data_IF_569645546840
#
_entry.id   IF_569645546840
#
_cell.length_a   1.000
_cell.length_b   1.000
_cell.length_c   1.000
_cell.angle_alpha   90.00
_cell.angle_beta   90.00
_cell.angle_gamma   90.00
#
_symmetry.space_group_name_H-M   'P 1'
#
loop_
_entity.id
_entity.type
_entity.pdbx_description
1 polymer ?
#
# COMPACT_ATOMS: atom_id res chain seq x y z
N UNK A 1 -2.62 17.70 18.15
CA UNK A 1 -3.06 16.20 18.27
C UNK A 1 -1.77 16.10 18.48
N UNK A 2 -1.24 15.86 20.18
CA UNK A 2 0.42 15.86 20.10
C UNK A 2 0.82 14.43 19.63
N UNK A 3 2.19 14.48 19.43
CA UNK A 3 3.17 13.04 19.65
C UNK A 3 3.53 12.53 20.71
N UNK A 4 2.96 13.33 21.84
CA UNK A 4 3.21 12.94 22.80
C UNK A 4 2.05 11.58 23.32
N UNK A 5 0.69 11.96 23.02
CA UNK A 5 -0.59 11.44 22.92
C UNK A 5 -0.27 9.87 21.92
N UNK A 6 -0.16 10.36 20.93
CA UNK A 6 0.31 8.96 19.75
C UNK A 6 1.22 8.03 20.20
N UNK A 7 2.54 8.70 20.87
CA UNK A 7 3.62 7.47 21.77
C UNK A 7 2.71 6.51 22.70
N UNK A 8 2.01 7.72 23.86
CA UNK A 8 1.52 6.64 24.91
C UNK A 8 0.21 5.78 24.80
N UNK A 9 -0.27 5.92 23.55
CA UNK A 9 -1.39 4.88 22.83
C UNK A 9 -0.61 3.92 22.01
N UNK A 10 0.24 4.22 21.92
CA UNK A 10 0.97 2.93 21.19
C UNK A 10 1.83 2.01 22.41
N UNK A 11 1.92 2.65 23.34
CA UNK A 11 2.49 1.92 24.50
C UNK A 11 1.97 0.77 25.12
N UNK A 12 0.65 1.63 25.43
CA UNK A 12 -0.10 1.06 26.07
C UNK A 12 -0.74 -0.58 24.93
N UNK A 13 -1.07 0.06 24.04
CA UNK A 13 -2.10 -0.87 23.02
C UNK A 13 -1.16 -2.23 22.85
N UNK A 14 0.43 -2.05 23.01
CA UNK A 14 1.48 -3.28 23.19
C UNK A 14 1.45 -3.92 24.53
N UNK A 15 1.13 -3.17 25.49
CA UNK A 15 0.99 -4.23 26.89
C UNK A 15 -0.08 -5.18 26.11
N UNK A 16 -1.35 -4.60 26.18
CA UNK A 16 -2.80 -5.13 25.77
C UNK A 16 -2.62 -6.56 24.82
N UNK A 17 -1.75 -6.20 23.75
CA UNK A 17 -1.11 -7.48 23.06
C UNK A 17 -0.75 -8.36 23.41
N UNK A 18 -0.01 -8.67 24.84
CA UNK A 18 1.12 -9.15 25.22
C UNK A 18 0.02 -11.02 25.21
N UNK A 19 -1.19 -11.10 25.78
CA UNK A 19 -1.78 -12.12 25.69
C UNK A 19 -2.28 -12.63 24.48
N UNK A 20 -1.95 -14.10 24.22
CA UNK A 20 -2.20 -14.63 23.10
C UNK A 20 -3.91 -14.24 22.83
N UNK A 21 -4.46 -14.59 23.70
CA UNK A 21 -6.45 -14.23 23.78
C UNK A 21 -6.44 -12.77 22.77
N UNK A 22 -6.07 -11.95 24.10
CA UNK A 22 -6.03 -10.26 22.92
C UNK A 22 -5.81 -10.27 21.31
N UNK A 23 -4.34 -11.18 21.39
CA UNK A 23 -3.81 -10.99 19.92
C UNK A 23 -4.62 -11.65 18.63
N UNK A 24 -4.95 -12.87 19.04
CA UNK A 24 -5.87 -13.56 18.20
C UNK A 24 -7.57 -12.57 18.08
N UNK A 25 -8.15 -12.14 18.92
CA UNK A 25 -8.75 -11.10 18.77
C UNK A 25 -8.34 -10.03 17.68
N UNK A 26 -7.82 -9.05 18.22
CA UNK A 26 -7.21 -8.06 17.24
C UNK A 26 -7.15 -7.94 15.89
N UNK A 27 -6.05 -9.46 15.71
CA UNK A 27 -5.44 -9.61 14.41
C UNK A 27 -6.98 -9.94 13.77
N UNK A 28 -8.27 -10.41 14.13
CA UNK A 28 -9.08 -10.86 13.72
C UNK A 28 -9.89 -9.87 13.23
N UNK A 29 -10.30 -9.26 14.02
CA UNK A 29 -10.37 -7.39 13.85
C UNK A 29 -10.06 -7.09 12.13
N UNK A 30 -8.86 -7.03 12.56
CA UNK A 30 -7.92 -6.30 11.40
C UNK A 30 -8.00 -7.32 10.49
N UNK A 31 -8.87 -8.46 9.87
CA UNK A 31 -8.89 -9.28 8.74
C UNK A 31 -9.64 -8.85 8.13
N UNK A 32 -11.15 -8.89 9.33
CA UNK A 32 -12.36 -8.32 8.81
C UNK A 32 -12.40 -6.81 8.52
N UNK A 33 -11.40 -5.68 8.66
CA UNK A 33 -11.39 -4.93 8.31
C UNK A 33 -10.67 -4.62 6.94
N UNK A 34 -9.93 -5.09 6.83
CA UNK A 34 -9.32 -5.27 5.25
C UNK A 34 -10.11 -6.09 4.53
N UNK A 35 -10.49 -6.64 5.07
CA UNK A 35 -11.46 -7.11 3.91
C UNK A 35 -13.04 -6.09 3.43
N UNK A 36 -13.11 -5.89 4.78
CA UNK A 36 -14.70 -4.11 4.55
C UNK A 36 -13.74 -3.73 3.82
N UNK A 37 -12.44 -3.16 4.14
CA UNK A 37 -12.04 -2.02 2.98
C UNK A 37 -11.31 -2.58 1.66
N UNK A 38 -11.25 -3.49 1.28
CA UNK A 38 -10.84 -4.29 -0.33
C UNK A 38 -12.11 -4.29 -0.90
N UNK A 39 -13.14 -5.27 -0.09
CA UNK A 39 -14.55 -4.29 -1.24
C UNK A 39 -15.29 -3.50 -1.06
N UNK A 40 -14.93 -2.58 -0.11
CA UNK A 40 -15.61 -0.97 -0.66
C UNK A 40 -14.86 -0.35 -1.85
N UNK A 41 -13.17 -0.17 -1.85
CA UNK A 41 -12.12 -0.16 -2.50
C UNK A 41 -11.73 -0.84 -3.77
N UNK A 42 -12.31 -1.84 -4.04
CA UNK A 42 -12.22 -2.53 -4.91
C UNK A 42 -11.91 -2.15 -6.17
N UNK A 43 -13.23 -1.48 -6.39
CA UNK A 43 -13.17 -0.63 -7.80
C UNK A 43 -12.38 0.91 -8.11
N UNK A 44 -12.37 1.69 -6.44
CA UNK A 44 -11.47 3.16 -6.90
C UNK A 44 -10.36 2.74 -6.67
N UNK A 45 -9.58 1.64 -5.99
CA UNK A 45 -7.79 1.72 -6.64
C UNK A 45 -7.69 1.30 -7.33
N UNK A 46 -7.97 0.47 -8.16
CA UNK A 46 -7.70 0.32 -9.51
C UNK A 46 -7.98 1.45 -10.39
N UNK A 47 -8.54 1.74 -10.32
CA UNK A 47 -9.62 3.19 -11.39
C UNK A 47 -8.44 4.40 -10.78
N UNK A 48 -8.08 4.42 -9.67
CA UNK A 48 -7.30 5.65 -9.35
C UNK A 48 -5.79 5.38 -9.64
N UNK A 49 -5.52 3.87 -9.56
CA UNK A 49 -3.82 3.81 -9.97
C UNK A 49 -4.01 4.01 -11.86
N UNK A 50 -5.04 3.64 -12.32
CA UNK A 50 -5.09 4.08 -14.03
C UNK A 50 -5.35 5.55 -13.77
N UNK A 51 -5.73 6.58 -13.30
CA UNK A 51 -5.84 7.61 -13.40
C UNK A 51 -4.62 8.53 -13.49
N UNK A 52 -3.64 8.00 -11.89
CA UNK A 52 -2.41 8.51 -11.70
C UNK A 52 -1.74 7.63 -12.76
N UNK A 53 -1.38 6.80 -13.40
CA UNK A 53 -0.67 6.71 -14.61
C UNK A 53 -0.84 7.33 -15.51
N UNK A 54 -2.00 7.71 -16.06
CA UNK A 54 -2.45 8.57 -16.95
C UNK A 54 -2.20 10.17 -17.01
N UNK A 55 -2.29 10.05 -16.10
CA UNK A 55 -1.97 11.70 -15.46
C UNK A 55 -0.56 11.92 -15.37
N UNK A 56 0.13 11.04 -14.84
CA UNK A 56 1.46 11.32 -14.74
C UNK A 56 1.86 11.71 -16.33
N UNK A 57 2.23 10.68 -17.07
CA UNK A 57 2.37 10.46 -18.30
C UNK A 57 2.27 11.91 -19.22
N UNK A 58 0.70 12.51 -19.05
CA UNK A 58 0.68 13.83 -19.56
C UNK A 58 0.95 14.80 -19.27
N UNK A 59 1.60 14.80 -17.61
CA UNK A 59 2.06 15.79 -16.82
C UNK A 59 3.43 15.96 -17.23
N UNK A 60 4.63 14.88 -17.32
CA UNK A 60 6.21 14.29 -18.07
C UNK A 60 6.27 14.91 -19.11
N UNK A 61 4.83 14.59 -20.08
CA UNK A 61 5.11 14.86 -21.49
C UNK A 61 5.21 16.62 -21.51
N UNK A 62 3.79 16.97 -21.01
CA UNK A 62 3.64 18.58 -20.45
C UNK A 62 5.33 19.59 -19.87
N UNK A 63 5.56 18.54 -19.07
CA UNK A 63 7.01 19.49 -18.85
C UNK A 63 8.39 19.14 -19.38
N UNK A 64 8.12 18.33 -20.55
CA UNK A 64 9.62 18.18 -21.61
C UNK A 64 9.00 19.12 -22.49
N UNK A 65 7.89 18.85 -23.40
CA UNK A 65 7.37 20.21 -24.50
C UNK A 65 6.56 21.56 -23.87
N UNK A 66 6.48 21.56 -23.11
CA UNK A 66 6.18 23.38 -22.64
C UNK A 66 7.11 23.77 -22.20
N UNK A 67 7.22 24.95 -22.39
CA UNK A 67 8.13 26.55 -21.77
C UNK A 67 7.78 26.83 -21.11
N UNK A 68 8.39 27.74 -20.20
CA UNK A 68 7.96 28.91 -19.28
C UNK A 68 7.35 28.74 -17.93
N UNK A 69 6.86 28.77 -17.17
CA UNK A 69 5.91 28.75 -15.81
C UNK A 69 5.06 27.13 -15.73
N UNK A 70 4.76 27.14 -17.09
CA UNK A 70 3.68 25.75 -16.97
C UNK A 70 4.46 25.19 -17.05
N UNK A 71 5.60 24.77 -17.25
CA UNK A 71 6.46 23.29 -16.79
C UNK A 71 6.99 22.92 -16.13
N UNK A 72 7.01 23.78 -15.11
CA UNK A 72 7.25 24.16 -13.78
C UNK A 72 6.00 23.19 -13.16
N UNK A 73 4.73 24.04 -13.24
CA UNK A 73 3.89 23.28 -12.62
C UNK A 73 3.27 21.93 -12.97
N UNK A 74 3.52 21.98 -14.17
CA UNK A 74 3.65 20.29 -15.08
C UNK A 74 4.59 19.63 -14.42
N UNK A 75 5.69 19.54 -14.17
CA UNK A 75 6.82 19.16 -13.31
C UNK A 75 6.50 18.39 -11.87
N UNK A 76 6.08 20.00 -11.20
CA UNK A 76 5.28 19.70 -9.77
C UNK A 76 4.43 18.74 -9.81
N UNK A 77 3.09 18.66 -10.79
CA UNK A 77 2.13 17.85 -10.73
C UNK A 77 2.20 16.62 -10.96
N UNK A 78 3.47 16.11 -11.58
CA UNK A 78 4.04 14.84 -12.37
C UNK A 78 4.89 13.99 -11.21
N UNK A 79 5.62 15.09 -10.64
CA UNK A 79 6.37 14.59 -9.17
C UNK A 79 4.96 14.21 -8.14
N UNK A 80 4.17 14.64 -7.59
CA UNK A 80 3.59 14.83 -6.84
C UNK A 80 2.66 13.28 -7.33
N UNK A 81 2.24 13.28 -8.28
CA UNK A 81 1.07 12.14 -8.74
C UNK A 81 2.05 10.36 -8.68
N UNK A 82 3.67 10.64 -9.07
CA UNK A 82 4.20 9.65 -8.93
C UNK A 82 4.47 9.43 -7.82
N UNK A 83 4.78 10.57 -6.73
CA UNK A 83 5.33 9.70 -5.32
C UNK A 83 4.04 9.54 -4.63
N UNK A 84 2.78 10.01 -5.00
CA UNK A 84 1.52 9.23 -4.13
C UNK A 84 1.17 8.24 -4.49
N UNK A 85 1.45 7.61 -5.86
CA UNK A 85 1.54 6.31 -6.47
C UNK A 85 2.34 5.44 -5.40
N UNK A 86 4.01 5.83 -6.11
CA UNK A 86 4.84 5.00 -4.86
C UNK A 86 4.87 4.85 -3.44
N UNK A 87 4.11 5.51 -2.51
CA UNK A 87 3.97 5.34 -1.35
C UNK A 87 3.15 4.90 -0.97
N UNK A 88 1.46 4.96 -1.83
CA UNK A 88 0.33 4.65 -1.25
C UNK A 88 0.66 2.54 -1.98
N UNK A 89 1.03 2.37 -3.16
CA UNK A 89 1.42 0.70 -3.34
C UNK A 89 2.72 0.23 -2.75
N UNK A 90 3.56 0.93 -2.25
CA UNK A 90 4.73 0.89 -1.40
C UNK A 90 4.05 0.34 0.36
N UNK A 91 3.11 1.40 0.44
CA UNK A 91 2.65 1.16 1.47
C UNK A 91 2.26 -0.20 2.14
N UNK A 92 0.93 -0.40 0.57
CA UNK A 92 0.14 -1.58 0.75
C UNK A 92 0.79 -2.85 0.64
N UNK A 93 2.07 -2.78 -0.26
CA UNK A 93 2.83 -3.96 -0.91
C UNK A 93 3.45 -4.33 0.71
N UNK A 94 4.13 -3.67 1.78
CA UNK A 94 4.42 -4.00 3.19
C UNK A 94 3.46 -4.48 4.04
N UNK A 95 2.39 -4.16 3.83
CA UNK A 95 1.46 -4.44 4.67
C UNK A 95 1.05 -6.05 4.79
N UNK A 96 1.20 -6.57 3.69
CA UNK A 96 1.70 -8.07 3.98
C UNK A 96 2.99 -8.51 3.83
N UNK A 97 3.56 -8.31 3.93
CA UNK A 97 5.14 -9.01 4.90
C UNK A 97 4.99 -8.40 6.55
N UNK A 98 4.31 -7.51 6.67
CA UNK A 98 4.52 -6.91 8.24
C UNK A 98 3.92 -7.62 8.89
N UNK A 99 2.29 -8.30 7.99
CA UNK A 99 1.55 -9.23 8.79
C UNK A 99 2.23 -10.53 8.98
N UNK A 100 2.95 -10.91 7.72
CA UNK A 100 3.41 -12.33 7.88
C UNK A 100 4.17 -12.12 8.97
N UNK A 101 4.97 -11.47 9.49
CA UNK A 101 6.30 -11.22 9.75
C UNK A 101 5.74 -11.27 11.49
N UNK A 102 4.39 -10.50 11.91
CA UNK A 102 3.49 -10.27 12.88
C UNK A 102 3.57 -12.06 13.07
N UNK A 103 2.64 -12.83 12.00
CA UNK A 103 2.08 -14.45 12.66
C UNK A 103 3.62 -14.85 12.61
N UNK A 104 4.41 -14.38 12.03
CA UNK A 104 5.66 -15.33 12.56
C UNK A 104 6.29 -15.51 13.52
N UNK A 105 6.35 -13.66 14.25
CA UNK A 105 6.74 -14.18 15.47
C UNK A 105 6.13 -14.55 16.49
N UNK A 106 4.74 -14.67 16.82
CA UNK A 106 3.86 -15.19 17.76
C UNK A 106 4.05 -16.62 17.43
N UNK A 107 4.21 -16.87 16.33
CA UNK A 107 3.78 -18.72 15.75
C UNK A 107 5.43 -19.35 16.51
N UNK A 108 6.56 -18.35 16.80
CA UNK A 108 7.39 -18.90 16.78
C UNK A 108 7.80 -18.87 18.68
N UNK A 109 6.94 -17.93 19.13
CA UNK A 109 7.06 -18.10 20.57
C UNK A 109 6.85 -19.28 21.77
N UNK A 110 6.37 -20.23 21.01
CA UNK A 110 6.10 -21.72 21.78
C UNK A 110 5.07 -21.44 22.78
N UNK A 111 4.24 -20.50 22.50
CA UNK A 111 3.33 -20.47 24.24
C UNK A 111 1.97 -20.88 24.28
N UNK A 112 1.20 -21.23 23.07
CA UNK A 112 -0.06 -21.86 23.19
C UNK A 112 -0.63 -23.21 21.95
N UNK A 113 -0.52 -24.25 21.95
CA UNK A 113 -1.04 -24.76 20.84
C UNK A 113 -2.15 -24.26 20.02
N UNK A 114 -3.37 -23.30 20.77
CA UNK A 114 -4.43 -22.83 19.99
C UNK A 114 -4.02 -21.56 19.52
N UNK A 115 -2.53 -20.85 20.07
CA UNK A 115 -2.23 -19.57 19.26
C UNK A 115 -1.17 -20.34 17.66
N UNK A 116 -0.60 -21.36 18.14
CA UNK A 116 0.08 -21.93 16.94
C UNK A 116 -0.74 -22.41 15.67
N UNK A 117 -1.97 -23.39 16.42
CA UNK A 117 -3.10 -23.22 14.84
C UNK A 117 -3.80 -22.58 14.51
N UNK A 118 -3.60 -20.88 15.62
CA UNK A 118 -4.18 -19.68 14.95
C UNK A 118 -3.39 -19.58 13.74
N UNK A 119 -2.45 -19.10 14.05
CA UNK A 119 -1.41 -18.74 13.58
C UNK A 119 -1.26 -19.57 11.91
N UNK A 120 -1.29 -20.50 11.99
CA UNK A 120 -1.25 -21.77 10.70
C UNK A 120 -2.53 -21.70 9.86
N UNK A 121 -3.74 -21.29 10.25
CA UNK A 121 -5.02 -21.11 10.01
C UNK A 121 -4.94 -19.44 9.63
N UNK A 122 -4.38 -18.94 9.73
CA UNK A 122 -4.77 -17.13 9.42
C UNK A 122 -3.88 -17.00 8.44
N UNK A 123 -4.35 -16.25 7.65
CA UNK A 123 -3.90 -15.82 5.76
C UNK A 123 -3.65 -14.28 6.34
N UNK A 124 -2.19 -14.07 5.86
CA UNK A 124 -1.66 -12.36 6.45
C UNK A 124 -2.66 -11.57 5.09
N UNK A 125 -2.34 -10.43 5.66
CA UNK A 125 -3.28 -9.24 5.56
C UNK A 125 -2.38 -8.63 3.75
N UNK A 126 -3.64 -9.17 3.18
CA UNK A 126 -3.22 -9.01 1.72
C UNK A 126 -4.52 -7.76 0.65
N UNK A 127 -3.33 -6.51 0.24
CA UNK A 127 -4.11 -5.73 -0.71
C UNK A 127 -4.24 -6.75 -2.17
N UNK A 128 -5.78 -6.58 -2.09
CA UNK A 128 -6.16 -6.69 -3.57
C UNK A 128 -6.23 -5.02 -4.62
N UNK A 129 -6.10 -5.51 -5.62
CA UNK A 129 -6.58 -4.42 -6.60
C UNK A 129 -7.50 -5.03 -7.59
N UNK A 130 -9.07 -4.90 -7.34
CA UNK A 130 -9.96 -5.54 -8.22
C UNK A 130 -9.69 -7.11 -7.66
N UNK A 131 -10.53 -8.06 -8.56
CA UNK A 131 -10.47 -9.65 -7.86
C UNK A 131 -9.29 -10.28 -8.84
N UNK A 132 -8.59 -9.63 -9.33
CA UNK A 132 -7.66 -10.34 -9.88
C UNK A 132 -5.55 -10.45 -9.78
N UNK A 133 -5.63 -9.29 -9.02
CA UNK A 133 -4.07 -9.26 -8.66
C UNK A 133 -3.71 -8.62 -7.15
N UNK A 134 -2.78 -9.15 -6.99
CA UNK A 134 -2.10 -8.61 -5.54
C UNK A 134 -1.10 -7.48 -5.74
N UNK A 135 -1.19 -6.57 -4.60
CA UNK A 135 -0.02 -5.70 -4.53
C UNK A 135 1.29 -6.06 -4.27
N UNK A 136 2.28 -6.28 -4.94
CA UNK A 136 3.36 -6.31 -4.93
C UNK A 136 4.09 -5.55 -4.93
N UNK A 137 5.58 -5.57 -4.06
CA UNK A 137 6.89 -4.75 -4.69
C UNK A 137 7.07 -4.65 -6.09
N UNK A 138 7.19 -5.45 -6.46
CA UNK A 138 7.26 -5.38 -8.11
C UNK A 138 6.16 -4.67 -9.53
N UNK A 139 5.32 -4.52 -8.74
CA UNK A 139 4.05 -3.32 -9.40
C UNK A 139 4.06 -1.95 -9.21
N UNK A 140 4.47 -1.61 -8.55
CA UNK A 140 5.47 -0.37 -8.37
C UNK A 140 6.69 0.02 -9.42
N UNK A 141 7.45 -0.98 -9.33
CA UNK A 141 8.01 -0.57 -10.42
C UNK A 141 7.51 -0.74 -11.93
N UNK A 142 6.89 -2.23 -12.11
CA UNK A 142 6.05 -1.93 -13.53
C UNK A 142 5.48 -0.83 -13.61
N UNK A 143 4.57 0.07 -12.86
CA UNK A 143 4.02 0.86 -13.32
C UNK A 143 5.16 1.88 -13.48
N UNK A 144 5.82 2.83 -12.84
CA UNK A 144 7.22 3.62 -13.27
C UNK A 144 7.38 3.40 -14.46
N UNK A 145 8.02 2.08 -15.04
CA UNK A 145 8.43 1.81 -16.22
C UNK A 145 7.75 1.94 -16.71
N UNK A 146 6.09 1.54 -17.35
CA UNK A 146 4.88 1.89 -18.08
C UNK A 146 4.49 3.03 -18.04
N UNK A 147 4.76 4.28 -17.05
CA UNK A 147 5.02 5.60 -17.28
C UNK A 147 5.86 6.03 -18.22
N UNK A 148 7.34 5.82 -17.66
CA UNK A 148 8.52 6.11 -18.56
C UNK A 148 8.19 5.77 -20.12
N UNK A 149 7.58 4.35 -20.59
CA UNK A 149 7.81 3.86 -21.52
C UNK A 149 6.70 4.57 -22.59
N UNK A 150 5.92 5.03 -22.06
CA UNK A 150 4.36 5.57 -22.38
C UNK A 150 4.99 7.20 -22.91
N UNK A 151 5.68 7.42 -22.07
CA UNK A 151 6.10 9.16 -21.81
C UNK A 151 6.95 8.84 -23.52
N UNK A 152 8.31 8.06 -23.61
CA UNK A 152 9.04 7.75 -24.54
C UNK A 152 8.19 7.87 -25.86
N UNK A 153 7.05 7.22 -25.59
CA UNK A 153 5.99 6.60 -26.98
C UNK A 153 5.76 7.98 -27.46
N UNK A 154 5.04 8.91 -26.11
CA UNK A 154 4.31 9.98 -27.05
C UNK A 154 4.86 10.63 -27.37
N UNK A 155 6.91 11.33 -27.31
CA UNK A 155 7.85 12.06 -27.65
C UNK A 155 8.38 11.59 -28.75
N UNK A 156 8.12 10.32 -29.54
CA UNK A 156 8.16 9.42 -30.77
C UNK A 156 7.40 10.17 -31.79
N UNK A 157 6.21 10.15 -31.44
CA UNK A 157 4.98 10.25 -31.80
C UNK A 157 4.69 11.25 -32.38
N UNK A 158 5.45 12.62 -32.03
CA UNK A 158 4.68 13.89 -32.01
C UNK A 158 6.14 14.96 -32.45
#
# INVERSE_FOLDING_TARGET
MDELELGRETYTTNDDLRTPSNFMKFYRELQILNGNYMNTFAIILPASQWLYVILSVYYIYGFIKLSGSISFFSFAAATNLVTVLVVLFTALAKLEVRSREVLLSWGCQGQSQILNRFVRSSKSIRSYIGTFYFVDHAMVLTMLQFIAESTVDLLVID
#
